data_IF_116890677743
#
_entry.id   IF_116890677743
#
_cell.length_a   1.000
_cell.length_b   1.000
_cell.length_c   1.000
_cell.angle_alpha   90.00
_cell.angle_beta   90.00
_cell.angle_gamma   90.00
#
_symmetry.space_group_name_H-M   'P 1'
#
loop_
_entity.id
_entity.type
_entity.pdbx_description
1 polymer ?
#
# COMPACT_ATOMS: atom_id res chain seq x y z
N UNK A 1 18.62 7.96 10.14
CA UNK A 1 17.87 8.68 8.76
C UNK A 1 17.56 10.43 8.89
N UNK A 2 17.99 11.15 8.31
CA UNK A 2 17.56 12.26 8.49
C UNK A 2 16.37 12.91 8.99
N UNK A 3 16.31 13.85 10.07
CA UNK A 3 15.05 14.16 10.55
C UNK A 3 13.72 15.13 9.64
N UNK A 4 12.50 14.87 9.40
CA UNK A 4 11.97 15.55 8.31
C UNK A 4 12.04 16.97 8.03
N UNK A 5 11.96 17.44 7.32
CA UNK A 5 12.24 18.93 6.76
C UNK A 5 11.25 19.31 5.88
N UNK A 6 10.77 20.04 5.74
CA UNK A 6 9.83 21.12 4.74
C UNK A 6 10.82 21.40 3.67
N UNK A 7 10.19 21.18 1.99
CA UNK A 7 11.18 21.47 1.34
C UNK A 7 9.59 21.63 -0.34
N UNK A 8 10.20 22.46 -0.56
CA UNK A 8 9.68 23.10 -1.59
C UNK A 8 10.54 23.24 -3.34
N UNK A 9 10.64 22.43 -4.12
CA UNK A 9 11.54 22.58 -5.32
C UNK A 9 10.34 23.03 -6.35
N UNK A 10 11.14 22.82 -7.45
CA UNK A 10 10.51 23.75 -8.58
C UNK A 10 9.42 23.21 -8.97
N UNK A 11 9.41 21.23 -8.70
CA UNK A 11 7.79 20.49 -9.10
C UNK A 11 7.45 20.35 -7.73
N UNK A 12 7.64 19.75 -6.90
CA UNK A 12 7.18 19.53 -5.52
C UNK A 12 7.56 20.00 -4.24
N UNK A 13 6.32 19.54 -3.04
CA UNK A 13 6.41 20.56 -1.89
C UNK A 13 5.79 18.80 -1.41
N UNK A 14 6.84 18.94 0.08
CA UNK A 14 6.53 17.84 0.88
C UNK A 14 5.24 18.03 1.54
N UNK A 15 4.95 16.81 2.19
CA UNK A 15 3.53 16.91 2.78
C UNK A 15 3.40 17.82 4.08
N UNK A 16 4.99 18.03 5.03
CA UNK A 16 4.73 18.92 5.77
C UNK A 16 3.87 20.72 4.71
N UNK A 17 4.28 20.58 3.95
CA UNK A 17 3.89 22.35 3.67
C UNK A 17 2.41 22.26 3.62
N UNK A 18 1.72 20.89 2.82
CA UNK A 18 0.00 20.56 3.00
C UNK A 18 -0.13 20.67 3.97
N UNK A 19 0.26 20.31 4.99
CA UNK A 19 0.07 20.01 6.71
C UNK A 19 -0.59 21.66 7.09
N UNK A 20 -0.15 22.38 7.06
CA UNK A 20 -0.62 23.64 7.15
C UNK A 20 -2.12 23.84 7.25
N UNK A 21 -2.97 23.32 6.46
CA UNK A 21 -4.23 23.57 5.78
C UNK A 21 -5.17 22.37 5.69
N UNK A 22 -4.10 21.57 5.57
CA UNK A 22 -5.11 19.88 5.38
C UNK A 22 -4.62 18.75 6.89
N UNK A 23 -4.09 19.48 7.68
CA UNK A 23 -3.95 18.47 9.14
C UNK A 23 -5.41 18.99 9.58
N UNK A 24 -5.48 17.62 10.68
CA UNK A 24 -6.56 18.36 11.59
C UNK A 24 -6.64 19.45 12.19
N UNK A 25 -7.78 20.15 13.08
CA UNK A 25 -8.13 21.55 13.76
C UNK A 25 -8.85 21.79 14.48
N UNK A 26 -8.41 21.63 16.08
CA UNK A 26 -9.90 21.73 17.17
C UNK A 26 -10.81 23.14 16.64
N UNK A 27 -10.00 24.41 16.20
CA UNK A 27 -10.56 25.61 16.25
C UNK A 27 -11.25 25.34 14.53
N UNK A 28 -11.52 24.31 14.02
CA UNK A 28 -12.18 24.17 12.49
C UNK A 28 -12.94 23.77 12.46
N UNK A 29 -14.27 23.32 12.13
CA UNK A 29 -15.29 22.58 11.30
C UNK A 29 -14.76 21.55 9.96
N UNK A 30 -13.71 22.13 9.40
CA UNK A 30 -13.23 21.71 7.97
C UNK A 30 -12.47 20.23 8.59
N UNK A 31 -12.86 19.25 7.44
CA UNK A 31 -12.31 18.04 7.76
C UNK A 31 -12.47 16.97 8.65
N UNK A 32 -13.84 17.42 9.07
CA UNK A 32 -14.32 16.49 10.24
C UNK A 32 -15.33 16.29 9.82
N UNK A 33 -16.00 15.00 10.46
CA UNK A 33 -17.28 14.17 9.61
C UNK A 33 -18.25 14.53 10.79
N UNK A 34 -19.75 13.72 10.35
CA UNK A 34 -20.83 14.61 11.14
C UNK A 34 -20.62 14.15 12.56
N UNK A 35 -19.87 13.59 12.94
CA UNK A 35 -19.47 13.23 14.38
C UNK A 35 -18.43 14.18 14.81
N UNK A 36 -17.93 15.18 14.27
CA UNK A 36 -16.54 15.84 14.68
C UNK A 36 -15.62 15.32 14.53
N UNK A 37 -15.43 13.93 14.41
CA UNK A 37 -13.62 12.83 14.11
C UNK A 37 -12.96 13.82 12.56
N UNK A 38 -11.96 13.79 13.17
CA UNK A 38 -10.64 13.98 12.12
C UNK A 38 -10.53 13.62 11.02
N UNK A 39 -11.17 13.65 9.84
CA UNK A 39 -10.48 12.85 8.26
C UNK A 39 -9.40 13.37 7.38
N UNK A 40 -9.07 14.65 8.28
CA UNK A 40 -7.88 15.42 7.70
C UNK A 40 -7.27 14.50 7.18
N UNK A 41 -6.72 14.82 5.39
CA UNK A 41 -5.85 13.56 4.57
C UNK A 41 -4.68 13.38 4.99
N UNK A 42 -3.98 14.86 5.95
CA UNK A 42 -2.44 14.78 6.55
C UNK A 42 -2.70 13.76 7.34
N UNK A 43 -3.36 13.62 8.27
CA UNK A 43 -3.78 13.05 9.51
C UNK A 43 -3.78 11.53 9.35
N UNK A 44 -4.49 11.10 8.44
CA UNK A 44 -4.72 9.81 8.47
C UNK A 44 -3.81 9.35 7.00
N UNK A 45 -3.02 9.95 5.83
CA UNK A 45 -1.83 9.63 5.51
C UNK A 45 -0.44 9.28 5.92
N UNK A 46 0.32 10.17 6.84
CA UNK A 46 1.44 10.10 7.76
C UNK A 46 1.84 8.92 8.00
N UNK A 47 0.88 8.17 8.40
CA UNK A 47 1.47 6.82 9.52
C UNK A 47 0.80 5.79 8.41
N UNK A 48 0.74 5.92 6.92
CA UNK A 48 0.38 4.98 5.82
C UNK A 48 1.83 4.43 5.55
N UNK A 49 2.21 3.03 4.80
CA UNK A 49 3.12 2.85 4.12
C UNK A 49 3.12 3.64 3.01
N UNK A 50 2.27 4.30 2.50
CA UNK A 50 2.41 5.33 1.44
C UNK A 50 3.53 6.71 1.93
N UNK A 51 3.10 6.97 3.19
CA UNK A 51 3.82 8.04 3.89
C UNK A 51 5.26 7.59 4.21
N UNK A 52 5.51 6.40 4.74
CA UNK A 52 6.52 5.99 5.04
C UNK A 52 7.66 4.86 3.99
N UNK A 53 7.23 5.20 2.39
CA UNK A 53 7.37 4.31 1.80
C UNK A 53 8.87 3.90 1.72
N UNK A 54 9.64 5.11 1.68
CA UNK A 54 11.41 4.83 1.31
C UNK A 54 11.63 5.12 2.83
N UNK A 55 11.22 5.13 3.94
CA UNK A 55 11.69 4.56 5.60
C UNK A 55 11.06 3.42 5.92
N UNK A 56 10.61 2.46 5.02
CA UNK A 56 10.30 1.21 5.55
C UNK A 56 11.93 0.31 5.41
N UNK A 57 12.21 0.04 6.47
CA UNK A 57 13.29 -1.40 7.04
C UNK A 57 13.60 -1.99 6.13
N UNK A 58 12.16 -2.83 5.78
CA UNK A 58 12.03 -4.16 4.90
C UNK A 58 12.54 -3.73 3.77
N UNK A 59 11.61 -2.95 3.16
CA UNK A 59 11.66 -2.52 1.52
C UNK A 59 13.39 -2.41 1.50
N UNK A 60 13.99 -1.65 2.37
CA UNK A 60 15.21 -0.90 2.28
C UNK A 60 16.66 -2.62 2.46
N UNK A 61 15.67 -3.72 3.22
CA UNK A 61 16.63 -4.77 2.91
C UNK A 61 16.34 -5.49 2.11
N UNK A 62 15.39 -5.70 1.55
CA UNK A 62 14.84 -6.71 0.11
C UNK A 62 15.94 -5.49 -0.90
N UNK A 63 15.82 -4.51 -1.02
CA UNK A 63 16.85 -3.48 -1.95
C UNK A 63 18.04 -4.05 -1.91
N UNK A 64 18.61 -3.94 -0.73
CA UNK A 64 20.20 -4.13 -0.21
C UNK A 64 20.18 -5.88 -0.40
N UNK A 65 19.71 -6.68 -0.39
CA UNK A 65 19.87 -8.18 -1.15
C UNK A 65 19.65 -7.85 -2.45
N UNK A 66 19.02 -7.71 -3.16
CA UNK A 66 19.06 -7.66 -4.26
C UNK A 66 20.36 -7.31 -5.33
N UNK A 67 20.70 -6.11 -4.89
CA UNK A 67 21.98 -5.36 -4.90
C UNK A 67 23.07 -6.28 -4.65
N UNK A 68 22.99 -6.84 -3.78
CA UNK A 68 24.29 -8.05 -2.63
C UNK A 68 24.41 -9.30 -4.14
N UNK A 69 23.01 -9.58 -4.35
CA UNK A 69 22.64 -10.41 -4.98
C UNK A 69 23.55 -10.55 -6.65
N UNK A 70 23.31 -9.45 -7.46
CA UNK A 70 23.66 -8.59 -8.42
C UNK A 70 24.64 -7.07 -8.43
N UNK A 71 25.35 -7.22 -7.85
CA UNK A 71 26.29 -5.82 -7.67
C UNK A 71 26.33 -5.09 -8.91
N UNK A 72 27.06 -5.89 -10.22
CA UNK A 72 26.45 -5.20 -11.58
C UNK A 72 25.75 -4.06 -11.69
N UNK A 73 24.18 -4.97 -11.50
CA UNK A 73 23.44 -3.85 -11.62
C UNK A 73 22.78 -3.25 -10.38
N UNK A 74 23.34 -2.45 -9.30
CA UNK A 74 23.41 -1.56 -8.54
C UNK A 74 22.37 -0.25 -8.70
N UNK A 75 22.19 0.01 -9.81
CA UNK A 75 22.05 1.39 -10.05
C UNK A 75 20.34 1.38 -10.54
N UNK A 76 20.64 0.02 -11.69
CA UNK A 76 19.30 0.01 -12.31
C UNK A 76 18.05 -0.72 -11.15
N UNK A 77 18.24 -1.60 -10.27
CA UNK A 77 17.85 -1.95 -9.29
C UNK A 77 16.93 -1.27 -8.61
N UNK A 78 18.01 0.26 -7.99
CA UNK A 78 18.21 1.09 -6.55
C UNK A 78 17.28 2.14 -7.25
N UNK A 79 17.51 2.34 -8.92
CA UNK A 79 16.67 3.24 -9.29
C UNK A 79 15.13 2.94 -10.24
N UNK A 80 14.76 1.37 -10.04
CA UNK A 80 13.54 0.70 -10.53
C UNK A 80 12.78 0.80 -8.93
N UNK A 81 13.28 0.67 -8.29
CA UNK A 81 12.60 0.27 -6.42
C UNK A 81 12.05 1.91 -6.26
N UNK A 82 12.91 2.70 -6.36
CA UNK A 82 12.93 4.34 -5.90
C UNK A 82 11.83 4.91 -6.69
N UNK A 83 11.40 4.90 -7.96
CA UNK A 83 10.08 5.04 -8.67
C UNK A 83 9.34 4.96 -8.16
N UNK A 84 8.73 3.77 -7.59
CA UNK A 84 7.48 3.70 -6.69
C UNK A 84 7.55 3.96 -5.10
N UNK A 85 8.85 4.35 -4.39
CA UNK A 85 9.15 4.17 -3.10
C UNK A 85 9.83 5.34 -2.58
N UNK A 86 10.17 6.35 -3.07
CA UNK A 86 10.84 7.81 -3.23
C UNK A 86 10.24 8.55 -4.36
N UNK A 87 9.01 8.43 -5.29
CA UNK A 87 8.89 8.66 -6.48
C UNK A 87 8.58 10.53 -6.26
N UNK A 88 8.94 11.09 -5.62
CA UNK A 88 9.09 12.76 -5.66
C UNK A 88 10.31 12.95 -6.11
N UNK A 89 11.68 12.74 -5.96
CA UNK A 89 12.89 12.27 -5.68
C UNK A 89 13.55 11.98 -7.28
N UNK A 90 12.00 10.96 -7.47
CA UNK A 90 12.54 10.01 -8.65
C UNK A 90 12.75 11.01 -9.97
N UNK A 91 11.07 11.78 -9.74
CA UNK A 91 10.15 12.41 -10.88
C UNK A 91 11.50 13.72 -10.92
N UNK A 92 11.67 13.79 -10.11
CA UNK A 92 12.84 15.31 -10.28
C UNK A 92 13.94 15.09 -10.99
N UNK A 93 14.54 14.04 -10.56
CA UNK A 93 15.67 13.23 -11.12
C UNK A 93 15.85 12.93 -11.98
N UNK A 94 14.29 12.17 -12.67
CA UNK A 94 14.51 12.05 -14.06
C UNK A 94 13.89 13.79 -15.31
N UNK A 95 13.73 14.73 -13.98
CA UNK A 95 13.72 16.31 -14.80
C UNK A 95 14.94 16.59 -15.32
N UNK A 96 15.61 16.74 -14.25
CA UNK A 96 17.33 17.51 -14.26
C UNK A 96 18.12 16.29 -15.08
N UNK A 97 17.67 14.87 -15.76
CA UNK A 97 18.47 13.88 -16.15
C UNK A 97 19.81 13.32 -15.13
N UNK A 98 19.60 13.36 -13.90
CA UNK A 98 20.65 13.05 -13.07
C UNK A 98 19.88 11.81 -12.34
N UNK A 99 21.05 10.81 -11.90
CA UNK A 99 20.82 9.41 -11.18
C UNK A 99 20.68 9.30 -9.79
N UNK A 100 19.33 9.09 -9.18
CA UNK A 100 19.82 9.08 -8.02
C UNK A 100 19.89 7.31 -7.49
N UNK A 101 19.94 7.00 -6.50
CA UNK A 101 20.10 5.52 -5.57
C UNK A 101 20.07 5.90 -4.13
N UNK A 102 19.85 4.82 -3.42
CA UNK A 102 19.44 4.51 -2.15
C UNK A 102 20.57 5.28 -1.28
N UNK A 103 21.49 5.88 -1.71
CA UNK A 103 22.82 6.53 -1.02
C UNK A 103 21.82 7.88 -0.58
N UNK A 104 21.35 8.25 -1.70
CA UNK A 104 20.70 9.32 -1.31
C UNK A 104 19.21 9.77 0.19
N UNK A 105 18.94 8.45 0.92
CA UNK A 105 17.63 8.37 1.18
C UNK A 105 18.85 8.44 2.65
N UNK A 106 20.30 8.64 3.21
CA UNK A 106 20.58 8.85 4.42
C UNK A 106 21.66 10.49 4.46
N UNK A 107 21.30 11.05 3.07
CA UNK A 107 21.52 12.29 3.13
C UNK A 107 20.57 13.10 3.87
N UNK A 108 20.64 14.34 3.88
CA UNK A 108 19.71 15.37 4.40
C UNK A 108 19.67 17.13 3.52
N UNK A 109 19.62 16.55 2.58
CA UNK A 109 19.71 17.63 1.01
C UNK A 109 18.32 17.77 1.13
N UNK A 110 17.65 18.96 -0.10
CA UNK A 110 16.57 19.20 -0.46
C UNK A 110 16.06 17.77 -0.85
N UNK A 111 16.72 16.94 -2.06
CA UNK A 111 16.57 15.93 -2.81
C UNK A 111 16.36 14.96 -2.02
N UNK A 112 16.90 14.77 -0.42
CA UNK A 112 16.92 13.16 0.42
C UNK A 112 15.50 13.60 0.67
N UNK A 113 15.10 15.11 1.16
CA UNK A 113 13.59 15.50 1.97
C UNK A 113 12.64 15.35 1.12
N UNK A 114 12.72 15.41 0.00
CA UNK A 114 11.59 14.26 -1.12
C UNK A 114 11.52 13.00 -1.05
N UNK A 115 12.78 12.42 -0.81
CA UNK A 115 13.18 11.11 -1.16
C UNK A 115 12.03 10.48 0.14
N UNK A 116 12.98 10.97 1.02
CA UNK A 116 12.53 10.56 2.69
C UNK A 116 10.77 10.96 2.86
N UNK A 117 10.00 11.70 2.30
CA UNK A 117 8.69 11.93 2.29
C UNK A 117 7.83 11.12 1.49
N UNK A 118 8.31 9.89 0.82
CA UNK A 118 7.25 8.58 0.35
C UNK A 118 6.86 9.27 -0.84
N UNK A 119 5.84 8.77 -0.95
CA UNK A 119 4.71 9.04 -1.82
C UNK A 119 3.75 9.67 -1.26
N UNK A 120 4.37 10.99 -1.61
CA UNK A 120 3.33 12.29 -0.96
C UNK A 120 2.33 12.96 -1.73
N UNK A 121 1.46 14.12 -0.94
CA UNK A 121 0.90 14.66 -1.10
C UNK A 121 0.84 15.02 -2.79
N UNK A 122 1.71 15.81 -3.38
CA UNK A 122 2.11 16.48 -4.76
C UNK A 122 2.64 15.33 -5.37
N UNK A 123 3.01 14.21 -5.07
CA UNK A 123 3.36 13.09 -5.99
C UNK A 123 1.68 12.95 -6.56
N UNK A 124 1.25 12.09 -5.93
CA UNK A 124 -0.14 12.00 -6.42
C UNK A 124 -0.80 12.57 -7.21
N UNK A 125 -1.41 14.15 -6.39
CA UNK A 125 -1.59 15.31 -6.88
C UNK A 125 -1.33 15.84 -8.26
N UNK A 126 0.06 15.64 -8.75
CA UNK A 126 0.63 16.18 -9.47
C UNK A 126 0.74 15.33 -11.01
N UNK A 127 0.16 14.11 -10.99
CA UNK A 127 0.15 13.31 -12.11
C UNK A 127 -0.87 13.60 -13.31
N UNK A 128 -0.36 13.52 -14.09
CA UNK A 128 -1.08 14.48 -15.49
C UNK A 128 -1.98 12.86 -15.62
N UNK A 129 -2.89 12.98 -16.68
CA UNK A 129 -3.89 11.60 -16.78
C UNK A 129 -3.23 11.28 -18.30
N UNK A 130 -2.39 11.20 -18.46
CA UNK A 130 -1.49 10.95 -19.83
C UNK A 130 -0.96 9.54 -19.30
N UNK A 131 -1.69 8.35 -20.67
CA UNK A 131 -1.24 6.97 -20.39
C UNK A 131 -1.70 6.25 -19.06
N UNK A 132 -2.71 6.67 -18.34
CA UNK A 132 -2.94 6.05 -16.82
C UNK A 132 -3.80 5.03 -17.38
N UNK A 133 -3.52 4.07 -16.48
CA UNK A 133 -4.05 2.66 -17.06
C UNK A 133 -3.45 1.86 -18.11
N UNK A 134 -2.53 2.18 -19.04
CA UNK A 134 -1.71 1.65 -20.10
C UNK A 134 -0.48 1.18 -19.82
N UNK A 135 0.28 0.30 -20.56
CA UNK A 135 1.26 -0.33 -20.45
C UNK A 135 2.75 1.08 -20.12
N UNK A 136 2.65 1.95 -20.86
CA UNK A 136 3.12 2.77 -20.56
C UNK A 136 3.73 3.88 -19.32
N UNK A 137 2.28 3.45 -18.51
CA UNK A 137 2.33 4.41 -17.31
C UNK A 137 2.70 3.47 -16.31
N UNK A 138 2.96 1.96 -16.26
CA UNK A 138 3.37 1.12 -15.47
C UNK A 138 4.37 0.75 -14.93
N UNK A 139 4.89 0.46 -13.63
CA UNK A 139 6.45 0.42 -12.78
C UNK A 139 7.01 1.65 -12.73
N UNK A 140 5.81 2.88 -12.28
CA UNK A 140 6.38 4.11 -11.98
C UNK A 140 7.05 5.04 -12.90
N UNK A 141 6.19 4.57 -14.26
CA UNK A 141 6.06 5.92 -15.34
C UNK A 141 5.28 6.79 -15.52
N UNK A 142 4.74 7.25 -14.55
CA UNK A 142 3.53 7.93 -14.37
C UNK A 142 4.26 9.87 -15.26
N UNK A 143 3.34 10.66 -15.63
CA UNK A 143 3.43 11.41 -15.99
C UNK A 143 2.95 12.86 -15.05
N UNK A 144 4.34 13.69 -14.74
CA UNK A 144 3.53 14.88 -14.00
C UNK A 144 3.91 15.49 -14.75
N UNK A 145 2.51 16.81 -14.70
CA UNK A 145 2.26 17.70 -15.04
C UNK A 145 3.86 18.89 -14.73
N UNK A 146 4.62 19.73 -15.36
CA UNK A 146 4.96 20.62 -15.32
C UNK A 146 4.74 22.37 -14.72
N UNK A 147 3.39 22.50 -14.79
CA UNK A 147 2.86 23.52 -14.52
C UNK A 147 2.44 23.88 -13.14
N UNK A 148 2.67 23.14 -12.13
CA UNK A 148 2.28 23.26 -10.95
C UNK A 148 0.94 23.08 -10.28
N UNK A 149 0.67 22.43 -11.23
CA UNK A 149 -1.24 22.51 -11.19
C UNK A 149 -1.38 20.65 -9.95
N UNK A 150 -2.19 21.13 -9.55
CA UNK A 150 -2.39 20.14 -8.08
C UNK A 150 -3.88 19.95 -8.49
N UNK A 151 -3.91 18.43 -8.88
CA UNK A 151 -5.64 17.74 -9.33
C UNK A 151 -6.55 17.56 -7.91
N UNK A 152 -7.51 17.59 -7.58
CA UNK A 152 -8.44 17.74 -6.85
C UNK A 152 -9.35 16.97 -7.71
N UNK A 153 -10.54 16.34 -7.33
CA UNK A 153 -11.81 15.87 -7.51
C UNK A 153 -13.07 16.82 -7.71
N UNK A 154 -12.82 17.91 -7.60
CA UNK A 154 -13.67 18.95 -7.30
C UNK A 154 -13.48 20.00 -8.32
N UNK A 155 -14.84 20.30 -9.28
CA UNK A 155 -15.27 21.80 -9.77
C UNK A 155 -14.89 22.73 -9.16
N UNK A 156 -14.23 23.73 -10.05
CA UNK A 156 -14.10 25.35 -9.19
C UNK A 156 -13.40 25.42 -8.29
N UNK A 157 -12.07 24.82 -7.96
CA UNK A 157 -11.52 24.97 -6.54
C UNK A 157 -10.75 26.87 -6.25
N UNK A 158 -10.62 26.68 -5.14
CA UNK A 158 -10.11 28.52 -4.88
C UNK A 158 -8.85 28.58 -5.04
N UNK A 159 -8.33 28.99 -5.75
CA UNK A 159 -6.62 28.82 -5.94
C UNK A 159 -6.02 29.87 -4.84
N UNK A 160 -6.58 30.86 -4.46
CA UNK A 160 -6.15 31.67 -3.79
C UNK A 160 -4.99 31.20 -2.44
N UNK A 161 -5.21 30.56 -1.54
CA UNK A 161 -4.55 29.77 -0.16
C UNK A 161 -3.50 28.65 -0.81
N UNK A 162 -3.97 28.02 -1.69
CA UNK A 162 -2.55 27.56 -2.34
C UNK A 162 -1.65 28.23 -3.41
N UNK A 163 -1.97 29.10 -3.80
CA UNK A 163 -0.73 30.05 -4.82
C UNK A 163 -0.19 30.77 -3.62
N UNK A 164 -0.74 31.24 -2.88
CA UNK A 164 0.28 31.97 -1.89
C UNK A 164 0.88 30.69 -0.44
N UNK A 165 0.35 29.85 -0.15
CA UNK A 165 1.10 29.10 0.75
C UNK A 165 2.07 27.81 0.27
N UNK A 166 1.82 27.30 -1.15
CA UNK A 166 3.19 26.11 -1.52
C UNK A 166 2.22 26.50 -3.04
N UNK A 167 2.78 27.79 -3.80
CA UNK A 167 2.91 27.94 -5.10
C UNK A 167 2.42 26.87 -5.98
N UNK A 168 1.33 25.99 -6.44
CA UNK A 168 0.47 25.46 -6.85
C UNK A 168 -0.77 26.03 -7.08
N UNK A 169 -1.22 25.76 -8.19
CA UNK A 169 -2.61 25.89 -8.61
C UNK A 169 -3.73 24.54 -8.80
N UNK A 170 -4.84 25.09 -7.94
CA UNK A 170 -5.55 23.94 -7.92
C UNK A 170 -6.23 23.68 -9.01
N UNK A 171 -6.53 22.37 -9.79
CA UNK A 171 -7.33 22.35 -10.79
C UNK A 171 -8.32 20.97 -10.58
N UNK A 172 -9.54 21.21 -11.00
CA UNK A 172 -10.82 19.86 -10.75
C UNK A 172 -9.47 18.56 -12.30
N UNK A 173 -9.15 17.31 -11.51
CA UNK A 173 -8.92 16.40 -12.26
C UNK A 173 -9.62 14.99 -12.28
N UNK A 174 -10.39 14.57 -12.86
CA UNK A 174 -11.47 13.11 -12.60
C UNK A 174 -10.31 11.85 -12.23
N UNK A 175 -9.69 11.68 -13.22
CA UNK A 175 -8.28 11.17 -13.22
C UNK A 175 -8.45 10.43 -11.77
N UNK A 176 -8.20 11.52 -10.75
CA UNK A 176 -7.73 11.17 -9.24
C UNK A 176 -9.14 10.29 -9.05
N UNK A 177 -9.30 9.95 -9.34
CA UNK A 177 -10.18 8.61 -8.41
C UNK A 177 -10.73 7.62 -9.44
N UNK A 178 -10.03 7.75 -10.38
CA UNK A 178 -9.80 6.22 -11.18
C UNK A 178 -8.76 5.15 -10.63
N UNK A 179 -8.98 3.91 -10.68
CA UNK A 179 -7.75 2.97 -10.37
C UNK A 179 -7.14 3.09 -11.38
N UNK A 180 -6.96 3.55 -12.86
CA UNK A 180 -5.53 3.66 -13.50
C UNK A 180 -4.77 4.34 -12.92
N UNK A 181 -5.13 5.60 -11.87
CA UNK A 181 -4.19 6.48 -11.34
C UNK A 181 -3.19 5.59 -10.00
N UNK A 182 -3.60 4.48 -9.59
CA UNK A 182 -2.92 3.60 -8.74
C UNK A 182 -2.21 2.29 -9.65
N UNK A 183 -2.55 1.90 -10.80
CA UNK A 183 -1.81 1.42 -11.94
C UNK A 183 -0.42 2.01 -11.98
N UNK A 184 -0.20 3.06 -11.99
CA UNK A 184 0.91 3.74 -12.21
C UNK A 184 2.26 3.02 -10.85
N UNK A 185 2.02 3.01 -10.22
CA UNK A 185 2.69 1.92 -9.03
C UNK A 185 2.31 0.52 -9.16
N UNK A 186 1.16 0.08 -9.13
CA UNK A 186 0.33 -0.84 -8.75
C UNK A 186 0.45 -1.85 -9.71
N UNK A 187 1.03 -1.58 -10.74
CA UNK A 187 1.15 -2.72 -11.96
C UNK A 187 3.75 -2.57 -11.91
N UNK A 188 3.76 -3.29 -11.60
CA UNK A 188 4.99 -3.47 -11.44
C UNK A 188 5.74 -4.62 -12.31
N UNK A 189 6.48 -4.85 -13.40
CA UNK A 189 7.21 -5.46 -13.76
C UNK A 189 8.75 -5.17 -13.72
N UNK A 190 9.50 -6.25 -13.53
CA UNK A 190 10.68 -5.89 -13.90
C UNK A 190 11.58 -7.18 -14.52
N UNK A 191 13.19 -6.54 -15.23
CA UNK A 191 13.73 -7.56 -15.99
C UNK A 191 14.14 -8.57 -14.79
N UNK A 192 14.01 -9.76 -15.44
CA UNK A 192 15.45 -10.79 -14.91
C UNK A 192 16.39 -10.52 -15.23
N UNK A 193 17.55 -11.52 -14.49
CA UNK A 193 18.80 -10.47 -14.35
C UNK A 193 19.19 -12.25 -14.28
N UNK A 194 20.50 -12.61 -14.90
CA UNK A 194 21.36 -13.64 -14.76
C UNK A 194 22.37 -13.16 -13.42
N UNK A 195 23.33 -14.17 -13.14
CA UNK A 195 24.33 -14.16 -12.27
C UNK A 195 25.19 -12.38 -12.42
N UNK A 196 25.51 -12.41 -13.35
CA UNK A 196 26.28 -11.21 -14.10
C UNK A 196 25.43 -10.10 -13.75
N UNK A 197 24.71 -9.89 -13.88
CA UNK A 197 23.82 -8.93 -13.98
C UNK A 197 22.64 -8.58 -15.48
N UNK A 198 22.83 -9.49 -16.18
CA UNK A 198 22.14 -8.75 -17.63
C UNK A 198 21.29 -9.69 -17.91
N UNK A 199 20.50 -8.86 -18.87
CA UNK A 199 18.72 -9.08 -18.82
C UNK A 199 18.82 -10.69 -19.53
N UNK A 200 18.08 -11.22 -18.84
CA UNK A 200 17.59 -12.71 -19.85
C UNK A 200 16.54 -12.63 -20.64
N UNK A 201 15.96 -11.35 -20.67
CA UNK A 201 15.20 -11.25 -21.79
C UNK A 201 13.97 -11.52 -21.84
N UNK A 202 13.48 -11.86 -20.38
CA UNK A 202 12.12 -12.18 -19.94
C UNK A 202 11.75 -11.18 -18.54
N UNK A 203 10.46 -10.58 -18.75
CA UNK A 203 10.00 -9.76 -17.85
C UNK A 203 9.03 -10.39 -16.99
N UNK A 204 9.76 -10.03 -15.50
CA UNK A 204 8.73 -10.78 -14.31
C UNK A 204 7.60 -9.84 -13.93
N UNK A 205 6.28 -10.18 -14.27
CA UNK A 205 5.09 -9.65 -13.52
C UNK A 205 5.04 -9.23 -12.29
N UNK A 206 6.00 -8.74 -11.21
CA UNK A 206 6.07 -9.14 -10.30
C UNK A 206 4.87 -8.63 -8.84
N UNK A 207 4.06 -7.11 -9.46
CA UNK A 207 2.91 -7.05 -8.52
C UNK A 207 2.32 -6.28 -9.31
N UNK A 208 1.03 -7.04 -9.69
CA UNK A 208 0.34 -6.53 -10.34
C UNK A 208 -1.49 -6.59 -9.81
N UNK A 209 -1.49 -6.06 -8.73
CA UNK A 209 -2.98 -5.69 -8.00
C UNK A 209 -3.76 -4.83 -8.95
N UNK A 210 -3.67 -4.21 -9.97
CA UNK A 210 -4.37 -3.55 -11.05
C UNK A 210 -4.98 -4.39 -12.27
N UNK A 211 -4.11 -5.14 -12.55
CA UNK A 211 -4.23 -6.18 -13.77
C UNK A 211 -5.17 -7.34 -13.15
N UNK A 212 -4.81 -7.87 -11.67
CA UNK A 212 -6.23 -8.68 -11.10
C UNK A 212 -7.11 -8.02 -11.17
N UNK A 213 -6.96 -6.78 -10.40
CA UNK A 213 -8.60 -5.91 -10.35
C UNK A 213 -9.19 -5.83 -11.62
N UNK A 214 -8.59 -5.59 -12.73
CA UNK A 214 -9.48 -5.38 -13.70
C UNK A 214 -10.35 -6.91 -14.51
N UNK A 215 -9.29 -7.97 -14.46
CA UNK A 215 -9.41 -9.13 -14.62
C UNK A 215 -11.05 -10.00 -13.63
N UNK A 216 -11.40 -9.13 -12.51
CA UNK A 216 -12.27 -9.59 -11.26
C UNK A 216 -13.63 -9.19 -11.93
N UNK A 217 -14.44 -9.35 -11.29
CA UNK A 217 -15.89 -8.80 -10.92
C UNK A 217 -16.25 -7.33 -10.39
N UNK A 218 -14.79 -6.99 -9.60
CA UNK A 218 -14.91 -5.64 -9.00
C UNK A 218 -14.72 -4.58 -9.71
N UNK A 219 -13.97 -4.59 -11.26
CA UNK A 219 -13.72 -3.53 -11.94
C UNK A 219 -14.59 -2.14 -11.84
N UNK A 220 -14.19 -1.56 -12.26
CA UNK A 220 -15.14 0.02 -12.32
C UNK A 220 -15.09 0.25 -14.07
N UNK A 221 -14.54 -0.41 -14.93
CA UNK A 221 -14.13 -0.42 -15.78
C UNK A 221 -14.95 -1.33 -17.06
N UNK A 222 -15.87 -1.97 -16.25
CA UNK A 222 -17.09 -3.13 -17.10
C UNK A 222 -17.17 -3.90 -16.11
N UNK A 223 -16.82 -4.14 -14.75
CA UNK A 223 -17.23 -4.99 -14.51
C UNK A 223 -18.17 -5.43 -13.49
N UNK A 224 -19.06 -6.38 -13.29
CA UNK A 224 -20.62 -6.15 -12.98
C UNK A 224 -20.83 -6.00 -11.37
N UNK A 225 -19.69 -5.29 -10.72
CA UNK A 225 -19.50 -5.08 -9.02
C UNK A 225 -18.78 -4.13 -8.90
N UNK A 226 -18.96 -2.88 -10.03
CA UNK A 226 -17.57 -2.05 -10.44
C UNK A 226 -17.39 -1.37 -8.99
N UNK A 227 -16.19 -1.14 -8.07
CA UNK A 227 -16.01 -0.24 -7.14
C UNK A 227 -13.98 -0.03 -7.95
N UNK A 228 -14.03 0.95 -7.78
CA UNK A 228 -12.57 1.66 -8.18
C UNK A 228 -11.68 1.26 -6.98
N UNK A 229 -10.44 1.26 -6.88
CA UNK A 229 -9.17 0.95 -5.69
C UNK A 229 -10.15 2.39 -4.52
N UNK A 230 -9.95 3.44 -5.37
CA UNK A 230 -10.30 4.64 -4.16
C UNK A 230 -11.66 4.31 -3.70
N UNK A 231 -12.35 3.52 -4.33
CA UNK A 231 -13.39 3.44 -3.53
C UNK A 231 -13.32 2.32 -2.59
N UNK A 232 -12.44 1.59 -2.21
CA UNK A 232 -11.93 0.83 -1.11
C UNK A 232 -11.34 1.64 -0.20
N UNK A 233 -9.93 1.75 -1.14
CA UNK A 233 -8.80 2.11 0.10
C UNK A 233 -8.94 3.33 0.50
N UNK A 234 -9.84 4.36 -0.12
CA UNK A 234 -9.86 5.82 0.20
C UNK A 234 -11.39 6.39 0.37
N UNK A 235 -12.42 5.39 1.28
CA UNK A 235 -13.86 5.90 1.20
C UNK A 235 -13.83 7.06 1.32
N UNK A 236 -15.11 7.25 0.64
CA UNK A 236 -15.86 8.99 1.08
C UNK A 236 -17.03 8.82 2.25
N UNK A 237 -16.96 7.71 2.92
CA UNK A 237 -17.59 7.39 4.19
C UNK A 237 -17.39 7.13 5.21
N UNK A 238 -17.87 7.95 6.34
CA UNK A 238 -17.21 8.12 7.89
C UNK A 238 -17.38 6.33 8.58
N UNK A 239 -17.18 6.28 9.57
CA UNK A 239 -17.50 4.91 10.16
C UNK A 239 -18.60 4.79 10.66
N UNK A 240 -20.02 5.27 10.68
CA UNK A 240 -21.19 4.79 10.42
C UNK A 240 -21.63 4.90 9.19
N UNK A 241 -21.04 4.79 8.13
CA UNK A 241 -21.28 4.53 6.71
C UNK A 241 -21.87 5.70 5.96
N UNK A 242 -22.34 6.79 6.63
CA UNK A 242 -22.59 8.03 5.99
C UNK A 242 -21.60 8.68 4.60
N UNK A 243 -22.08 9.12 3.80
CA UNK A 243 -21.35 10.05 2.63
C UNK A 243 -20.86 11.15 4.10
N UNK A 244 -19.40 11.46 3.69
CA UNK A 244 -18.29 12.73 4.41
C UNK A 244 -18.83 14.04 3.67
N UNK A 245 -19.37 14.89 4.21
CA UNK A 245 -19.40 16.70 3.47
C UNK A 245 -18.84 17.60 4.38
N UNK A 246 -17.60 17.95 4.27
CA UNK A 246 -17.05 18.79 4.65
C UNK A 246 -16.11 19.79 4.18
N UNK A 247 -15.49 21.18 4.49
CA UNK A 247 -15.07 21.57 4.07
C UNK A 247 -13.56 21.52 3.55
N UNK A 248 -12.53 21.50 2.99
CA UNK A 248 -11.94 20.71 2.23
C UNK A 248 -9.88 21.23 2.83
N UNK A 249 -10.49 21.98 2.96
CA UNK A 249 -8.95 22.72 4.08
C UNK A 249 -9.57 23.73 5.63
N UNK A 250 -8.33 23.96 6.19
CA UNK A 250 -8.97 24.79 7.21
C UNK A 250 -7.90 26.34 6.86
N UNK A 251 -7.99 27.54 7.65
CA UNK A 251 -6.59 28.63 7.43
C UNK A 251 -5.33 28.26 7.98
N UNK A 252 -4.63 28.54 7.75
CA UNK A 252 -3.26 28.77 9.21
C UNK A 252 -3.66 29.12 9.83
N UNK A 253 -4.01 29.85 10.38
CA UNK A 253 -4.18 29.91 12.39
C UNK A 253 -5.20 29.07 12.62
N UNK A 254 -5.88 28.05 12.37
CA UNK A 254 -6.54 26.99 12.55
C UNK A 254 -8.18 27.06 12.60
N UNK A 255 -8.67 28.13 11.90
CA UNK A 255 -9.80 27.79 12.06
C UNK A 255 -10.26 28.08 10.51
N UNK A 256 -11.24 27.62 10.25
CA UNK A 256 -12.59 27.70 8.90
C UNK A 256 -11.99 28.92 7.92
N UNK A 257 -11.58 28.42 6.60
CA UNK A 257 -11.97 29.72 5.83
C UNK A 257 -13.36 30.43 5.23
N UNK A 258 -13.37 31.38 5.38
CA UNK A 258 -15.11 32.11 5.69
C UNK A 258 -15.73 31.75 4.24
N UNK A 259 -14.68 31.69 2.86
CA UNK A 259 -15.32 31.76 1.71
C UNK A 259 -15.39 30.11 0.99
N UNK A 260 -14.70 29.56 1.99
CA UNK A 260 -14.67 27.66 1.74
C UNK A 260 -16.19 27.13 2.04
N UNK A 261 -16.65 26.77 0.68
CA UNK A 261 -18.05 25.86 1.40
C UNK A 261 -17.67 24.09 1.63
N UNK A 262 -18.40 23.29 2.14
CA UNK A 262 -18.42 21.87 2.35
C UNK A 262 -18.66 21.58 1.23
N UNK A 263 -17.86 20.24 1.02
CA UNK A 263 -17.96 19.35 -0.64
C UNK A 263 -18.20 18.10 -0.59
N UNK A 264 -18.67 17.08 -1.51
CA UNK A 264 -18.70 15.85 -1.37
C UNK A 264 -18.27 15.51 -2.81
N UNK A 265 -17.88 14.53 -3.53
CA UNK A 265 -17.55 13.18 -2.16
C UNK A 265 -16.12 13.54 -1.52
N UNK A 266 -16.01 13.70 -0.33
CA UNK A 266 -14.62 13.52 0.56
C UNK A 266 -13.70 12.51 0.89
N UNK A 267 -12.73 11.78 0.01
CA UNK A 267 -11.56 10.55 0.48
C UNK A 267 -11.13 10.97 1.62
N UNK A 268 -11.25 9.86 2.42
CA UNK A 268 -10.27 9.31 3.74
C UNK A 268 -9.13 8.53 2.96
N UNK A 269 -8.05 9.53 3.28
CA UNK A 269 -6.78 8.87 2.62
C UNK A 269 -5.70 8.01 4.02
N UNK A 270 -6.48 6.85 4.00
CA UNK A 270 -6.31 5.92 5.11
C UNK A 270 -5.36 4.88 4.43
N UNK A 271 -5.35 4.29 3.25
CA UNK A 271 -4.48 3.60 2.19
C UNK A 271 -4.32 2.30 2.93
N UNK A 272 -5.37 1.75 4.17
CA UNK A 272 -4.76 0.56 4.88
C UNK A 272 -4.92 -0.87 3.93
N UNK A 273 -3.64 -2.01 4.04
CA UNK A 273 -3.76 -2.92 3.54
C UNK A 273 -3.33 -4.35 4.83
N UNK A 274 -2.71 -5.22 4.61
CA UNK A 274 -2.46 -6.12 5.72
C UNK A 274 -1.80 -5.74 6.75
N UNK A 275 -0.61 -4.93 6.24
CA UNK A 275 0.86 -4.75 7.16
C UNK A 275 0.26 -3.87 8.40
N UNK A 276 0.67 -4.68 9.08
CA UNK A 276 0.79 -4.01 10.44
C UNK A 276 2.11 -4.69 11.62
N UNK A 277 3.07 -4.71 10.53
CA UNK A 277 4.27 -5.11 10.91
C UNK A 277 5.11 -3.38 10.53
N UNK A 278 5.21 -3.51 9.63
CA UNK A 278 6.05 -2.44 9.01
C UNK A 278 5.61 -0.93 10.03
N UNK A 279 4.41 -0.56 9.60
CA UNK A 279 3.70 0.94 10.99
C UNK A 279 3.94 0.13 12.62
N UNK A 280 4.42 -0.73 12.89
CA UNK A 280 4.64 -0.88 14.00
C UNK A 280 6.50 -1.12 14.59
N UNK A 281 7.04 -1.44 13.69
CA UNK A 281 8.67 -1.25 12.89
C UNK A 281 8.49 0.83 13.12
N UNK A 282 8.01 1.20 12.36
CA UNK A 282 8.15 2.62 12.43
C UNK A 282 8.18 3.62 13.39
N UNK A 283 6.73 2.86 14.32
CA UNK A 283 6.16 3.43 15.38
C UNK A 283 7.30 3.12 16.51
N UNK A 284 7.94 1.62 16.90
CA UNK A 284 8.53 1.66 17.97
C UNK A 284 10.38 2.24 17.98
N UNK A 285 10.65 2.65 16.58
CA UNK A 285 11.76 2.34 16.32
C UNK A 285 11.77 4.09 16.06
N UNK A 286 11.11 4.98 15.92
CA UNK A 286 10.58 6.37 15.36
C UNK A 286 12.04 7.22 15.27
N UNK A 287 13.00 7.15 16.67
CA UNK A 287 13.97 7.50 16.85
C UNK A 287 15.45 7.67 16.24
N UNK A 288 15.19 6.57 15.33
CA UNK A 288 16.25 6.26 14.01
C UNK A 288 15.42 6.34 12.48
N UNK A 289 14.51 5.92 12.71
CA UNK A 289 13.76 6.33 11.17
C UNK A 289 12.91 7.13 11.09
N UNK A 290 12.66 8.29 12.10
CA UNK A 290 12.13 9.58 12.05
C UNK A 290 11.36 9.50 11.05
N UNK A 291 10.05 9.18 11.25
CA UNK A 291 8.87 9.30 10.54
C UNK A 291 8.14 10.65 10.75
N UNK A 292 7.48 11.09 9.91
CA UNK A 292 6.44 12.44 10.62
C UNK A 292 5.44 11.70 11.59
N UNK A 293 4.64 10.75 11.71
CA UNK A 293 3.36 10.46 12.57
C UNK A 293 4.20 10.26 13.77
N UNK A 294 3.26 10.46 14.67
CA UNK A 294 3.10 10.36 15.94
C UNK A 294 2.69 8.67 16.39
N UNK A 295 3.08 8.33 17.31
CA UNK A 295 3.04 7.39 17.61
C UNK A 295 1.54 6.55 17.89
N UNK A 296 0.42 7.35 18.53
CA UNK A 296 -1.10 7.55 17.88
C UNK A 296 -1.55 6.81 16.43
N UNK A 297 -0.93 8.07 15.84
CA UNK A 297 -1.32 7.86 14.05
C UNK A 297 -0.83 6.46 14.09
N UNK A 298 0.25 6.00 14.19
CA UNK A 298 0.58 4.73 13.44
C UNK A 298 -0.25 3.70 15.02
N UNK A 299 -0.77 3.80 15.60
CA UNK A 299 -1.36 2.87 16.82
C UNK A 299 -2.78 2.66 15.66
N UNK A 300 -3.69 4.28 15.21
CA UNK A 300 -4.52 4.32 14.34
C UNK A 300 -4.33 3.57 13.23
N UNK A 301 -3.27 3.01 12.42
CA UNK A 301 -3.29 2.47 11.37
C UNK A 301 -3.04 0.99 11.40
N UNK A 302 -2.35 0.88 12.45
CA UNK A 302 -2.13 -0.64 12.96
C UNK A 302 -3.89 -1.42 12.96
N UNK A 303 -5.01 -0.09 13.85
CA UNK A 303 -6.08 -0.85 14.49
C UNK A 303 -6.78 -0.99 13.24
N UNK A 304 -6.77 -0.17 12.15
CA UNK A 304 -7.67 0.06 11.01
C UNK A 304 -7.05 -1.19 10.39
N UNK A 305 -5.90 -1.37 9.64
CA UNK A 305 -5.67 -2.61 8.89
C UNK A 305 -6.04 -4.07 9.91
N UNK A 306 -5.75 -3.97 11.23
CA UNK A 306 -6.40 -5.03 11.94
C UNK A 306 -7.93 -5.09 11.87
N UNK A 307 -9.02 -4.21 11.59
CA UNK A 307 -10.19 -4.64 11.60
C UNK A 307 -10.50 -4.31 9.92
N UNK A 308 -9.66 -4.14 9.17
CA UNK A 308 -9.87 -5.02 7.96
C UNK A 308 -9.50 -6.35 7.93
N UNK A 309 -8.49 -6.57 8.11
CA UNK A 309 -7.96 -8.05 8.02
C UNK A 309 -9.22 -8.86 8.47
N UNK A 310 -10.04 -8.74 9.61
CA UNK A 310 -10.96 -9.48 11.07
C UNK A 310 -12.11 -9.21 10.34
N UNK A 311 -12.44 -8.15 9.39
CA UNK A 311 -13.89 -8.36 9.18
C UNK A 311 -14.08 -7.84 7.27
N UNK A 312 -13.38 -7.61 6.81
CA UNK A 312 -13.59 -6.45 5.75
C UNK A 312 -12.75 -7.23 4.23
N UNK A 313 -11.65 -8.23 4.36
CA UNK A 313 -11.45 -9.06 3.58
C UNK A 313 -11.50 -10.38 3.32
N UNK A 314 -12.32 -11.24 4.12
CA UNK A 314 -12.49 -12.32 3.85
C UNK A 314 -13.33 -13.31 5.10
N UNK A 315 -14.74 -13.98 4.50
CA UNK A 315 -15.47 -14.64 5.22
C UNK A 315 -14.69 -16.55 5.30
N UNK A 316 -14.98 -16.95 6.43
CA UNK A 316 -14.85 -18.22 6.61
C UNK A 316 -16.00 -18.72 7.14
N UNK A 317 -16.36 -20.15 6.30
CA UNK A 317 -17.75 -20.91 6.88
C UNK A 317 -17.08 -22.81 7.03
N UNK A 318 -17.77 -22.86 8.26
CA UNK A 318 -17.53 -24.08 8.12
C UNK A 318 -18.75 -24.55 7.77
N UNK A 319 -19.13 -26.30 7.33
CA UNK A 319 -20.25 -26.57 7.12
C UNK A 319 -20.22 -28.27 6.73
N UNK A 320 -21.33 -28.87 6.72
CA UNK A 320 -21.03 -30.10 6.64
C UNK A 320 -20.23 -31.23 8.00
N UNK A 321 -20.31 -30.76 8.88
CA UNK A 321 -19.05 -31.51 9.91
C UNK A 321 -20.20 -32.68 10.44
N UNK A 322 -19.48 -33.34 9.59
CA UNK A 322 -19.81 -34.90 10.07
C UNK A 322 -18.88 -36.27 10.23
N UNK A 323 -19.65 -37.05 11.08
CA UNK A 323 -18.48 -38.23 11.85
C UNK A 323 -18.85 -39.28 10.91
N UNK A 324 -18.68 -40.37 10.60
CA UNK A 324 -18.77 -41.73 9.99
C UNK A 324 -17.64 -42.40 9.64
N UNK A 325 -17.91 -43.75 10.32
CA UNK A 325 -16.83 -45.01 10.20
C UNK A 325 -15.48 -44.54 10.68
N UNK A 326 -15.89 -43.84 11.65
CA UNK A 326 -14.46 -43.37 12.47
C UNK A 326 -13.31 -41.55 11.60
N UNK A 327 -14.33 -41.59 10.73
CA UNK A 327 -13.53 -40.17 9.87
C UNK A 327 -14.41 -38.95 9.99
N UNK A 328 -14.01 -37.68 10.62
CA UNK A 328 -14.81 -36.90 10.88
C UNK A 328 -14.52 -35.86 9.11
N UNK A 329 -15.49 -35.28 8.16
CA UNK A 329 -15.17 -34.66 7.55
C UNK A 329 -15.80 -33.02 7.73
N UNK A 330 -15.14 -31.98 6.86
CA UNK A 330 -16.14 -30.73 7.02
C UNK A 330 -15.70 -30.40 5.90
N UNK A 331 -16.45 -29.17 5.49
CA UNK A 331 -16.07 -28.65 4.75
C UNK A 331 -15.54 -26.97 5.07
N UNK A 332 -14.58 -26.37 4.25
CA UNK A 332 -14.52 -25.14 4.80
C UNK A 332 -14.48 -24.32 3.82
N UNK A 333 -15.26 -23.01 3.42
CA UNK A 333 -15.20 -22.38 2.45
C UNK A 333 -14.62 -20.80 2.91
N UNK A 334 -14.15 -20.17 1.69
CA UNK A 334 -13.61 -18.70 1.65
C UNK A 334 -14.12 -18.16 0.75
N UNK A 335 -14.96 -16.94 1.50
CA UNK A 335 -15.26 -16.02 1.21
C UNK A 335 -14.48 -14.40 0.64
N UNK A 336 -13.85 -14.50 -0.23
CA UNK A 336 -13.23 -13.40 -0.74
C UNK A 336 -13.90 -12.09 -0.69
N UNK A 337 -13.70 -10.80 -0.32
CA UNK A 337 -14.10 -9.72 -0.55
C UNK A 337 -13.31 -8.39 -1.36
N UNK A 338 -11.80 -9.14 -1.62
CA UNK A 338 -11.06 -8.13 -2.38
C UNK A 338 -11.20 -8.73 -3.67
N UNK A 339 -10.98 -6.87 -4.60
CA UNK A 339 -11.47 -6.88 -5.24
C UNK A 339 -10.15 -7.37 -6.72
N UNK A 340 -8.73 -8.22 -6.04
CA UNK A 340 -7.58 -8.86 -6.51
C UNK A 340 -7.38 -9.99 -5.87
N UNK A 341 -6.33 -10.93 -6.63
CA UNK A 341 -5.57 -11.74 -5.74
C UNK A 341 -5.89 -11.73 -3.98
N UNK A 342 -5.89 -12.66 -3.74
CA UNK A 342 -5.67 -12.91 -1.94
C UNK A 342 -4.62 -14.01 -2.13
N UNK A 343 -3.84 -13.43 -1.16
CA UNK A 343 -3.25 -12.53 -1.18
C UNK A 343 -2.53 -11.42 -2.60
N UNK A 344 -2.11 -10.53 -2.77
CA UNK A 344 -2.00 -9.74 -3.84
C UNK A 344 -0.36 -8.97 -3.61
N UNK A 345 0.51 -8.51 -4.46
CA UNK A 345 1.34 -7.66 -4.15
C UNK A 345 2.84 -8.41 -4.08
N UNK A 346 3.37 -7.74 -3.07
CA UNK A 346 4.55 -8.51 -3.28
C UNK A 346 4.70 -9.41 -3.11
N UNK A 347 5.30 -10.82 -3.51
CA UNK A 347 5.32 -11.64 -3.70
C UNK A 347 5.94 -12.89 -2.33
N UNK A 348 6.51 -12.26 -0.96
CA UNK A 348 6.79 -13.03 0.03
C UNK A 348 5.37 -13.03 0.76
N UNK A 349 3.89 -12.45 0.35
CA UNK A 349 3.17 -12.31 1.16
C UNK A 349 2.30 -14.06 0.93
N UNK A 350 1.80 -14.57 1.81
CA UNK A 350 1.42 -15.94 1.80
C UNK A 350 -0.42 -15.97 2.62
N UNK A 351 -0.95 -16.66 2.24
CA UNK A 351 -2.14 -17.27 3.33
C UNK A 351 -2.10 -18.19 3.62
N UNK A 352 -2.82 -18.92 4.34
CA UNK A 352 -3.42 -20.09 4.53
C UNK A 352 -4.24 -20.40 5.85
N UNK A 353 -5.08 -21.92 5.25
CA UNK A 353 -6.28 -21.82 6.48
C UNK A 353 -5.53 -23.24 7.71
N UNK A 354 -5.44 -22.66 8.64
CA UNK A 354 -5.26 -23.77 10.26
C UNK A 354 -6.54 -24.17 10.50
N UNK A 355 -6.87 -25.29 10.80
CA UNK A 355 -8.01 -25.93 11.21
C UNK A 355 -7.87 -27.07 12.24
N UNK A 356 -8.36 -26.93 13.31
CA UNK A 356 -7.90 -28.04 14.53
C UNK A 356 -8.98 -28.58 14.92
N UNK A 357 -8.95 -29.84 15.35
CA UNK A 357 -9.96 -30.28 16.15
C UNK A 357 -9.52 -30.86 17.16
N UNK A 358 -10.61 -30.96 18.19
CA UNK A 358 -10.22 -31.29 19.61
C UNK A 358 -11.22 -31.76 20.41
N UNK A 359 -10.97 -32.88 21.09
CA UNK A 359 -11.78 -33.86 22.21
C UNK A 359 -12.83 -32.62 23.02
N UNK A 360 -13.62 -32.86 24.14
CA UNK A 360 -14.32 -32.29 24.77
C UNK A 360 -13.08 -32.00 26.11
N UNK A 361 -12.07 -32.51 26.09
CA UNK A 361 -10.98 -32.12 26.81
C UNK A 361 -10.17 -31.25 26.62
N UNK A 362 -10.29 -30.84 25.15
CA UNK A 362 -9.43 -29.74 24.83
C UNK A 362 -7.84 -30.04 23.92
N UNK A 363 -7.92 -31.81 23.75
CA UNK A 363 -6.83 -32.15 23.79
C UNK A 363 -6.76 -32.44 22.05
N UNK A 364 -5.95 -31.70 21.12
CA UNK A 364 -5.89 -31.47 20.07
C UNK A 364 -5.71 -33.21 19.09
N UNK A 365 -6.84 -33.36 18.34
CA UNK A 365 -6.66 -34.85 17.50
C UNK A 365 -6.03 -34.33 16.24
N UNK A 366 -6.13 -33.77 15.47
CA UNK A 366 -6.12 -33.07 13.97
C UNK A 366 -5.27 -31.84 14.24
N UNK A 367 -4.31 -31.34 13.76
CA UNK A 367 -4.35 -29.91 13.58
C UNK A 367 -3.19 -29.93 11.99
N UNK A 368 -4.02 -29.00 11.13
CA UNK A 368 -3.16 -29.08 9.92
C UNK A 368 -3.58 -27.03 9.97
N UNK A 369 -1.91 -26.51 9.40
CA UNK A 369 -1.76 -25.46 8.67
C UNK A 369 -1.03 -24.60 10.51
N UNK A 370 -1.01 -25.30 11.76
CA UNK A 370 -0.39 -24.97 11.99
C UNK A 370 1.18 -24.17 12.33
N UNK A 371 1.54 -23.29 13.02
CA UNK A 371 3.17 -22.30 12.73
C UNK A 371 4.37 -22.24 13.78
N UNK A 372 5.36 -22.63 13.52
CA UNK A 372 5.97 -22.01 14.56
C UNK A 372 6.00 -20.55 14.73
N UNK A 373 6.92 -19.81 15.96
CA UNK A 373 7.36 -18.47 16.29
C UNK A 373 7.90 -17.82 15.10
N UNK A 374 8.60 -18.38 14.36
CA UNK A 374 9.34 -17.86 12.87
C UNK A 374 8.20 -17.91 12.03
N UNK A 375 7.10 -18.46 12.16
CA UNK A 375 6.18 -18.25 11.30
C UNK A 375 5.88 -19.64 10.19
N UNK A 376 6.68 -20.67 10.49
CA UNK A 376 7.27 -21.54 9.76
C UNK A 376 6.25 -22.77 9.73
N UNK A 377 5.26 -23.22 8.55
CA UNK A 377 4.43 -24.04 8.81
C UNK A 377 5.04 -25.75 9.57
N UNK A 378 4.04 -26.28 10.47
CA UNK A 378 4.49 -27.13 11.03
C UNK A 378 3.36 -28.07 10.96
N UNK A 379 3.69 -29.54 11.14
CA UNK A 379 3.03 -30.38 11.38
C UNK A 379 3.97 -31.90 12.70
N UNK A 380 3.25 -32.12 13.76
CA UNK A 380 3.61 -32.67 14.69
C UNK A 380 5.00 -31.89 15.18
N UNK A 381 4.42 -31.09 15.25
CA UNK A 381 6.23 -30.11 16.01
C UNK A 381 7.45 -29.92 14.95
N UNK A 382 7.53 -30.62 13.96
CA UNK A 382 8.45 -30.57 12.96
C UNK A 382 7.86 -29.49 11.75
N UNK A 383 9.00 -29.22 11.24
CA UNK A 383 8.37 -27.68 9.68
C UNK A 383 8.41 -28.61 8.54
N UNK A 384 7.03 -28.31 7.78
CA UNK A 384 6.98 -29.05 6.90
C UNK A 384 8.19 -28.69 5.71
N UNK A 385 8.98 -29.79 5.10
CA UNK A 385 9.94 -29.81 3.40
C UNK A 385 9.36 -28.55 3.02
N UNK A 386 8.02 -28.21 2.72
CA UNK A 386 8.14 -26.58 1.89
C UNK A 386 8.61 -25.67 2.60
N UNK A 387 8.49 -25.37 3.57
CA UNK A 387 8.71 -24.53 4.70
C UNK A 387 10.45 -24.45 5.24
N UNK A 388 11.00 -25.93 4.26
CA UNK A 388 12.64 -25.70 4.72
C UNK A 388 13.12 -25.01 3.32
N UNK A 389 14.17 -23.83 3.72
CA UNK A 389 15.23 -23.54 3.07
C UNK A 389 15.80 -24.53 1.91
N UNK A 390 15.18 -24.33 0.60
CA UNK A 390 15.31 -25.08 -0.75
C UNK A 390 14.63 -26.18 -0.52
N UNK A 391 13.09 -26.31 0.44
CA UNK A 391 12.07 -27.29 0.12
C UNK A 391 11.66 -27.24 -1.56
N UNK A 392 10.82 -28.09 -1.59
CA UNK A 392 9.80 -28.07 -2.28
C UNK A 392 8.50 -26.72 -2.25
N UNK A 393 7.94 -26.39 -3.03
CA UNK A 393 6.65 -25.46 -2.96
C UNK A 393 5.73 -26.75 -2.30
N UNK A 394 4.52 -25.82 -1.69
CA UNK A 394 2.90 -26.33 -1.33
C UNK A 394 2.40 -26.23 -2.40
N UNK A 395 1.98 -27.71 -2.93
CA UNK A 395 0.66 -28.14 -3.77
C UNK A 395 0.32 -27.02 -3.43
N UNK A 396 -1.18 -26.72 -4.55
CA UNK A 396 -2.33 -26.59 -3.76
C UNK A 396 -2.88 -27.40 -4.08
N UNK A 397 -3.96 -27.52 -2.76
CA UNK A 397 -4.88 -28.36 -2.20
C UNK A 397 -6.56 -27.63 -2.20
N UNK A 398 -7.47 -28.54 -2.36
CA UNK A 398 -8.34 -28.18 -1.96
C UNK A 398 -8.96 -29.69 -0.75
N UNK A 399 -8.43 -30.47 -0.88
CA UNK A 399 -8.88 -31.77 0.27
C UNK A 399 -7.85 -31.62 0.84
N UNK A 400 -7.87 -31.39 2.29
CA UNK A 400 -6.68 -32.02 3.60
C UNK A 400 -7.17 -33.59 3.99
N UNK A 401 -6.46 -33.90 4.42
CA UNK A 401 -6.46 -35.65 4.40
C UNK A 401 -5.37 -36.05 6.04
N UNK A 402 -4.67 -35.18 5.92
CA UNK A 402 -3.30 -35.46 6.60
C UNK A 402 -2.75 -34.34 7.30
N UNK A 403 -2.46 -33.98 8.69
CA UNK A 403 -2.05 -32.84 9.17
C UNK A 403 -0.96 -32.26 8.64
N UNK A 404 -0.23 -32.58 8.06
CA UNK A 404 1.08 -32.12 7.13
C UNK A 404 0.41 -31.22 5.59
N UNK A 405 -1.18 -31.31 5.28
CA UNK A 405 -1.27 -30.86 4.29
C UNK A 405 -1.68 -29.59 5.05
N UNK A 406 -1.43 -28.80 4.04
CA UNK A 406 -1.88 -27.51 4.18
C UNK A 406 -2.99 -26.76 2.76
N UNK A 407 -3.84 -25.58 3.06
CA UNK A 407 -4.21 -25.25 1.98
C UNK A 407 -3.00 -23.71 1.99
N UNK A 408 -2.51 -23.75 0.64
CA UNK A 408 -1.65 -22.40 1.51
C UNK A 408 -1.67 -21.67 -0.53
N UNK A 409 -2.38 -20.52 -0.10
CA UNK A 409 -2.05 -19.67 -1.40
C UNK A 409 -1.09 -18.44 -1.41
N UNK A 410 -0.05 -18.19 -2.30
CA UNK A 410 1.05 -17.50 -2.52
C UNK A 410 1.21 -17.97 -3.91
N UNK A 411 2.27 -16.59 -4.03
CA UNK A 411 2.90 -16.51 -4.99
C UNK A 411 4.24 -17.66 -5.40
N UNK A 412 4.31 -18.34 -6.03
CA UNK A 412 5.77 -19.53 -6.42
C UNK A 412 6.15 -18.60 -8.02
N UNK A 413 7.56 -17.95 -7.71
CA UNK A 413 8.16 -17.66 -8.82
C UNK A 413 9.19 -18.83 -9.51
N UNK A 414 9.23 -18.36 -10.72
CA UNK A 414 10.10 -19.71 -11.71
C UNK A 414 11.46 -19.31 -11.39
N UNK A 415 12.28 -20.06 -11.92
CA UNK A 415 13.50 -19.06 -11.98
C UNK A 415 14.12 -19.06 -13.52
N UNK A 416 15.31 -19.12 -14.72
CA UNK A 416 15.11 -19.32 -15.66
C UNK A 416 14.45 -20.16 -16.46
N UNK A 417 14.69 -21.08 -15.64
CA UNK A 417 14.37 -22.61 -16.09
C UNK A 417 12.79 -23.19 -15.94
N UNK A 418 11.74 -22.24 -15.30
CA UNK A 418 10.34 -22.42 -15.72
C UNK A 418 9.80 -22.73 -13.78
#
# INVERSE_FOLDING_TARGET
MAKPKDVDSEAFSTSGTCALCHAGSDGATAMKDAKGRSVAPYDLWQSTMMANSSRDPLWRAVVSAEVAATPNAKAAIEQKCMRCHAPLASAEARHFGVEIGMDLLYDDSAEAQLALDGVSCSMCHTIDPKNLGEPESFSGHYVNNRKRVIYGPHADPVPGPMRMHVSMTPRQGDHVRKSSLCATCHTLYTDSLDAEGKKTGHRLPEQTPYLEWQNSVFNDEGGKRGVSCQGCHVPTRDAEGKPIETRIAHAPFGGDFPFLEPRQPFGRHVFVGANTLVPAILRDNAGELNPRASKEAFEATIAAAREQLSKRTARLKLAGVERAEGVLRASVSVQSFVGHKFPTGHPARRAWLQLVVSDASGKVLFASGAHDEAGRLVAGGKVLAADQAGGPFHPHRQVIRRADEVAVYESVMGDAEG
#
